data_IF_270749387276
#
_entry.id   IF_270749387276
#
_cell.length_a   1.000
_cell.length_b   1.000
_cell.length_c   1.000
_cell.angle_alpha   90.00
_cell.angle_beta   90.00
_cell.angle_gamma   90.00
#
_symmetry.space_group_name_H-M   'P 1'
#
loop_
_entity.id
_entity.type
_entity.pdbx_description
1 polymer ?
#
# COMPACT_ATOMS: atom_id res chain seq x y z
N UNK A 1 4.89 -2.12 2.65
CA UNK A 1 6.12 -1.64 2.79
C UNK A 1 7.42 -1.90 1.72
N UNK A 2 7.46 -2.98 0.42
CA UNK A 2 8.50 -2.73 -0.61
C UNK A 2 8.44 -0.84 -0.81
N UNK A 3 7.03 -0.94 -1.68
CA UNK A 3 7.11 0.76 -2.11
C UNK A 3 7.76 1.90 -1.17
N UNK A 4 7.29 1.97 0.26
CA UNK A 4 7.73 2.51 0.87
C UNK A 4 9.33 2.42 1.36
N UNK A 5 9.79 1.32 1.06
CA UNK A 5 11.27 1.17 1.47
C UNK A 5 11.99 1.58 0.42
N UNK A 6 11.48 1.34 -0.90
CA UNK A 6 11.95 2.01 -2.42
C UNK A 6 12.14 3.96 -2.11
N UNK A 7 10.84 4.18 -1.62
CA UNK A 7 10.57 5.76 -1.86
C UNK A 7 11.12 6.40 -0.60
N UNK A 8 11.67 5.93 0.90
CA UNK A 8 12.89 6.41 1.62
C UNK A 8 14.16 6.41 1.09
N UNK A 9 14.46 5.18 0.41
CA UNK A 9 15.58 5.31 0.45
C UNK A 9 16.17 6.37 -0.87
N UNK A 10 15.08 6.76 -2.04
CA UNK A 10 15.23 8.09 -3.63
C UNK A 10 14.83 9.22 -2.05
N UNK A 11 14.19 9.45 -1.08
CA UNK A 11 14.28 10.21 -0.33
C UNK A 11 15.58 10.26 0.64
N UNK A 12 16.56 9.53 0.30
CA UNK A 12 17.70 9.69 1.36
C UNK A 12 17.32 8.78 3.07
N UNK A 13 16.52 8.41 3.05
CA UNK A 13 16.10 7.71 4.65
C UNK A 13 16.90 6.31 4.64
N UNK A 14 17.05 6.04 5.79
CA UNK A 14 17.62 4.83 6.18
C UNK A 14 15.96 4.34 6.62
N UNK A 15 15.75 3.42 6.22
CA UNK A 15 14.65 2.14 6.46
C UNK A 15 15.04 0.70 7.11
N UNK A 16 14.57 0.17 8.14
CA UNK A 16 13.83 -0.91 8.15
C UNK A 16 12.36 -1.16 8.46
N UNK A 17 12.82 -2.48 8.38
CA UNK A 17 10.73 -3.07 8.50
C UNK A 17 10.87 -4.38 8.83
N UNK A 18 10.10 -4.67 9.40
CA UNK A 18 9.52 -6.17 10.30
C UNK A 18 8.16 -6.07 10.17
N UNK A 19 7.88 -7.19 9.42
CA UNK A 19 6.04 -6.87 8.69
C UNK A 19 5.72 -5.45 8.18
N UNK A 20 5.22 -5.40 9.40
CA UNK A 20 3.83 -3.69 9.69
C UNK A 20 4.56 -3.29 10.80
N UNK A 21 6.35 -3.27 10.98
CA UNK A 21 6.27 -2.71 11.63
C UNK A 21 7.81 -1.57 11.19
N UNK A 22 7.74 -0.47 10.90
CA UNK A 22 8.93 0.40 10.29
C UNK A 22 9.73 1.33 10.86
N UNK A 23 10.88 1.44 10.46
CA UNK A 23 11.46 2.08 11.64
C UNK A 23 12.53 3.20 10.67
N UNK A 24 13.37 4.05 11.28
CA UNK A 24 13.77 5.23 10.46
C UNK A 24 14.80 5.30 11.72
N UNK A 25 15.68 6.61 11.46
CA UNK A 25 16.34 7.37 12.40
C UNK A 25 15.30 8.51 13.08
N UNK A 26 15.55 9.00 13.76
CA UNK A 26 14.20 9.56 14.95
C UNK A 26 14.09 10.84 14.14
N UNK A 27 15.11 11.52 13.41
CA UNK A 27 14.28 13.13 12.26
C UNK A 27 13.83 12.69 11.42
N UNK A 28 13.93 11.72 11.25
CA UNK A 28 13.46 11.30 9.58
C UNK A 28 11.64 10.85 9.49
N UNK A 29 11.55 10.45 11.10
CA UNK A 29 9.71 9.99 11.45
C UNK A 29 8.97 10.52 10.64
N UNK A 30 8.62 11.53 10.63
CA UNK A 30 7.49 12.65 10.45
C UNK A 30 7.84 12.32 8.66
N UNK A 31 9.14 12.43 7.73
CA UNK A 31 8.64 12.12 6.56
C UNK A 31 8.89 11.04 6.14
N UNK A 32 8.99 9.92 6.91
CA UNK A 32 8.78 8.57 6.82
C UNK A 32 7.28 8.57 6.76
N UNK A 33 6.67 8.35 7.42
CA UNK A 33 5.03 8.69 7.70
C UNK A 33 4.36 9.17 6.60
N UNK A 34 4.74 10.06 6.35
CA UNK A 34 4.02 10.61 4.93
C UNK A 34 5.00 9.68 3.57
N UNK A 35 6.10 9.75 3.66
CA UNK A 35 5.89 8.62 2.51
C UNK A 35 5.31 7.08 2.41
N UNK A 36 5.02 6.71 3.63
CA UNK A 36 3.98 6.00 3.79
C UNK A 36 2.69 5.89 3.38
N UNK A 37 2.36 6.67 4.16
CA UNK A 37 0.53 7.11 3.68
C UNK A 37 0.44 6.81 2.34
N UNK A 38 1.47 8.07 1.45
CA UNK A 38 1.37 8.52 -0.11
C UNK A 38 1.60 6.90 -0.60
N UNK A 39 2.13 6.11 -0.33
CA UNK A 39 2.37 4.64 -0.89
C UNK A 39 1.44 3.54 -0.96
N UNK A 40 0.86 3.60 0.54
CA UNK A 40 -0.30 3.23 0.82
C UNK A 40 -1.44 3.54 -0.02
N UNK A 41 -1.43 4.87 -0.30
CA UNK A 41 -2.92 5.46 -1.29
C UNK A 41 -2.48 5.32 -2.60
N UNK A 42 -1.51 4.83 -2.53
CA UNK A 42 -0.85 4.95 -4.65
C UNK A 42 -1.11 3.55 -4.50
N UNK A 43 -0.68 2.45 -3.48
CA UNK A 43 -1.00 0.96 -3.94
C UNK A 43 -2.70 1.14 -4.27
N UNK A 44 -3.08 1.16 -3.09
CA UNK A 44 -4.88 0.88 -3.25
C UNK A 44 -5.77 1.58 -3.82
N UNK A 45 -5.12 2.10 -4.39
CA UNK A 45 -6.13 3.10 -5.74
C UNK A 45 -5.65 2.41 -6.88
N UNK A 46 -4.92 1.51 -7.35
CA UNK A 46 -4.52 0.59 -8.15
C UNK A 46 -6.15 -0.53 -8.16
N UNK A 47 -6.27 -1.39 -9.29
CA UNK A 47 -7.55 -2.35 -9.32
C UNK A 47 -6.68 -3.71 -8.81
N UNK A 48 -6.49 -3.78 -8.20
CA UNK A 48 -5.76 -5.07 -7.31
C UNK A 48 -6.40 -6.35 -7.52
N UNK A 49 -7.99 -6.09 -7.08
CA UNK A 49 -8.36 -7.77 -7.20
C UNK A 49 -9.35 -7.93 -8.78
N UNK A 50 -9.26 -6.97 -9.50
CA UNK A 50 -9.67 -6.89 -11.03
C UNK A 50 -8.12 -7.81 -12.10
N UNK A 51 -7.19 -6.97 -11.43
CA UNK A 51 -6.05 -7.46 -11.90
C UNK A 51 -5.44 -9.01 -11.28
N UNK A 52 -5.99 -9.50 -10.23
CA UNK A 52 -5.67 -10.47 -9.76
C UNK A 52 -6.61 -11.75 -10.44
N UNK A 53 -8.38 -11.38 -10.57
CA UNK A 53 -9.21 -11.83 -10.78
C UNK A 53 -9.14 -12.32 -12.72
N UNK A 54 -8.54 -11.57 -13.17
CA UNK A 54 -8.41 -11.52 -14.93
C UNK A 54 -6.81 -12.61 -14.68
N UNK A 55 -5.79 -12.56 -13.79
CA UNK A 55 -4.63 -13.42 -13.88
C UNK A 55 -5.42 -15.18 -13.56
N UNK A 56 -6.08 -14.90 -12.34
CA UNK A 56 -6.62 -16.20 -12.32
C UNK A 56 -7.17 -17.04 -13.44
N UNK A 57 -8.47 -16.22 -14.34
CA UNK A 57 -9.20 -16.57 -14.84
C UNK A 57 -7.85 -16.97 -16.06
N UNK A 58 -7.36 -16.09 -16.45
CA UNK A 58 -6.03 -16.52 -17.68
C UNK A 58 -5.31 -17.78 -17.26
N UNK A 59 -4.66 -17.72 -15.87
CA UNK A 59 -3.83 -19.24 -15.81
C UNK A 59 -5.01 -20.45 -15.72
N UNK A 60 -5.92 -20.11 -15.39
CA UNK A 60 -7.16 -21.17 -15.02
C UNK A 60 -8.54 -21.28 -15.90
N UNK A 61 -8.42 -21.45 -17.24
CA UNK A 61 -9.16 -21.01 -18.20
C UNK A 61 -10.82 -21.72 -17.69
N UNK A 62 -10.58 -23.16 -17.34
CA UNK A 62 -11.25 -24.24 -17.43
C UNK A 62 -12.49 -24.31 -15.90
N UNK A 63 -11.82 -23.12 -15.44
CA UNK A 63 -12.43 -22.22 -14.01
C UNK A 63 -13.18 -21.56 -13.87
N UNK A 64 -14.47 -21.23 -13.42
CA UNK A 64 -15.03 -20.36 -13.07
C UNK A 64 -14.82 -19.67 -11.67
N UNK A 65 -14.11 -18.10 -11.65
CA UNK A 65 -14.06 -17.47 -10.62
C UNK A 65 -15.93 -16.31 -10.26
N UNK A 66 -15.62 -16.64 -8.96
CA UNK A 66 -17.04 -15.66 -8.62
C UNK A 66 -16.75 -14.04 -8.97
N UNK A 67 -17.23 -13.19 -9.19
CA UNK A 67 -17.70 -11.93 -8.97
C UNK A 67 -16.95 -10.99 -8.13
N UNK A 68 -16.58 -9.94 -8.04
CA UNK A 68 -15.76 -9.32 -7.68
C UNK A 68 -16.71 -8.37 -6.50
N UNK A 69 -16.27 -8.63 -5.50
CA UNK A 69 -17.18 -7.96 -4.32
C UNK A 69 -17.38 -6.82 -4.64
N UNK A 70 -17.85 -5.82 -4.10
CA UNK A 70 -18.39 -4.12 -4.07
C UNK A 70 -17.87 -3.54 -3.14
N UNK A 71 -17.09 -2.35 -3.72
CA UNK A 71 -16.46 -1.43 -3.16
C UNK A 71 -17.08 -0.57 -2.15
N UNK A 72 -17.07 0.04 -1.22
CA UNK A 72 -17.27 0.68 -0.60
C UNK A 72 -17.09 2.32 -0.90
N UNK A 73 -17.95 3.31 0.32
CA UNK A 73 -17.75 4.27 -0.01
C UNK A 73 -16.70 5.28 0.51
N UNK A 74 -16.08 4.50 1.03
CA UNK A 74 -14.76 5.36 1.77
C UNK A 74 -13.58 5.82 1.13
N UNK A 75 -13.02 6.40 1.50
CA UNK A 75 -12.14 7.49 0.38
C UNK A 75 -11.18 7.34 0.94
N UNK A 76 -10.22 7.06 0.31
CA UNK A 76 -9.32 6.40 0.23
C UNK A 76 -7.95 7.53 0.76
N UNK A 77 -8.01 8.64 0.19
CA UNK A 77 -7.17 9.74 0.51
C UNK A 77 -7.35 10.45 2.05
N UNK A 78 -8.52 9.83 2.76
CA UNK A 78 -8.21 10.42 3.92
C UNK A 78 -7.46 9.23 4.52
N UNK A 79 -6.84 8.43 4.55
CA UNK A 79 -5.22 7.68 4.92
C UNK A 79 -4.15 8.73 5.08
N UNK A 80 -4.24 9.64 4.21
CA UNK A 80 -2.95 11.17 3.88
C UNK A 80 -2.95 11.81 5.47
N UNK A 81 -4.25 12.30 5.86
CA UNK A 81 -4.50 12.74 6.88
C UNK A 81 -4.05 12.35 8.44
N UNK A 82 -4.23 10.82 8.24
CA UNK A 82 -4.64 10.12 9.75
C UNK A 82 -3.13 9.60 10.40
N UNK A 83 -3.01 10.52 11.43
CA UNK A 83 -2.05 10.87 12.40
C UNK A 83 -1.82 9.40 12.61
N UNK A 84 -2.73 8.33 13.01
CA UNK A 84 -2.42 7.10 13.83
C UNK A 84 -3.04 5.98 12.96
N UNK A 85 -2.75 6.05 11.46
CA UNK A 85 -1.88 5.44 10.45
C UNK A 85 -1.01 4.24 11.29
N UNK A 86 0.04 5.03 10.74
CA UNK A 86 0.89 4.56 11.61
C UNK A 86 1.68 5.13 12.79
N UNK A 87 2.08 4.66 13.77
CA UNK A 87 2.34 5.49 15.00
C UNK A 87 3.60 4.93 15.44
#
# INVERSE_FOLDING_TARGET
MMMTAVACRDAGLQFAGVHDSFWTHACDVDQMNRILREKFVELYSMPILEDLLESFQKSYPALTFPPLPKRGDFNLREVLESPYFFN
#
